data_IF_210562292652
#
_entry.id   IF_210562292652
#
_cell.length_a   1.000
_cell.length_b   1.000
_cell.length_c   1.000
_cell.angle_alpha   90.00
_cell.angle_beta   90.00
_cell.angle_gamma   90.00
#
_symmetry.space_group_name_H-M   'P 1'
#
loop_
_entity.id
_entity.type
_entity.pdbx_description
1 polymer ?
#
# COMPACT_ATOMS: atom_id res chain seq x y z
N UNK A 1 8.07 1.66 5.20
CA UNK A 1 6.49 0.58 4.97
C UNK A 1 6.53 0.13 3.81
N UNK A 2 7.05 -1.15 3.48
CA UNK A 2 7.35 -1.66 2.35
C UNK A 2 5.77 -2.00 1.35
N UNK A 3 5.39 -1.92 0.42
CA UNK A 3 4.44 -2.76 -0.17
C UNK A 3 4.94 -2.87 -1.33
N UNK A 4 3.86 -4.06 -2.75
CA UNK A 4 4.49 -4.70 -3.62
C UNK A 4 4.17 -3.44 -4.61
N UNK A 5 4.80 -3.00 -5.62
CA UNK A 5 4.01 -2.69 -6.91
C UNK A 5 3.54 -3.40 -7.74
N UNK A 6 2.39 -3.26 -7.93
CA UNK A 6 2.33 -4.49 -8.97
C UNK A 6 2.65 -4.15 -10.85
N UNK A 7 3.03 -2.74 -10.68
CA UNK A 7 3.37 -2.06 -12.37
C UNK A 7 5.23 -2.12 -11.98
N UNK A 8 5.70 -1.73 -11.13
CA UNK A 8 7.25 -1.97 -11.29
C UNK A 8 7.68 -3.33 -10.46
N UNK A 9 6.76 -4.32 -10.70
CA UNK A 9 6.96 -6.02 -9.99
C UNK A 9 8.04 -5.93 -8.49
N UNK A 10 8.03 -4.91 -8.05
CA UNK A 10 8.97 -4.63 -6.73
C UNK A 10 8.42 -4.38 -5.71
N UNK A 11 9.44 -5.00 -4.24
CA UNK A 11 8.53 -4.48 -3.12
C UNK A 11 9.57 -2.81 -3.01
N UNK A 12 8.51 -1.90 -2.66
CA UNK A 12 9.02 -0.38 -2.53
C UNK A 12 8.47 0.09 -1.25
N UNK A 13 8.83 0.84 -1.10
CA UNK A 13 8.18 1.98 0.22
C UNK A 13 6.91 2.99 -0.72
N UNK A 14 6.03 2.89 0.30
CA UNK A 14 4.65 3.51 0.12
C UNK A 14 5.02 4.81 1.06
N UNK A 15 5.35 6.06 -0.25
CA UNK A 15 4.65 6.98 0.20
C UNK A 15 3.41 7.63 0.59
N UNK A 16 2.87 8.07 1.53
CA UNK A 16 1.71 8.82 2.05
C UNK A 16 1.18 7.57 2.20
N UNK A 17 1.78 6.28 3.04
CA UNK A 17 1.27 5.49 3.72
C UNK A 17 0.39 5.83 4.97
N UNK A 18 -0.85 5.68 4.88
CA UNK A 18 -2.15 5.64 5.12
C UNK A 18 -2.66 4.39 5.88
N UNK A 19 -3.07 4.16 7.20
CA UNK A 19 -3.95 3.44 7.73
C UNK A 19 -5.48 3.75 7.35
N UNK A 20 -6.50 2.74 6.69
CA UNK A 20 -7.78 2.49 5.86
C UNK A 20 -8.00 0.94 6.69
N UNK A 21 -9.27 1.57 7.11
CA UNK A 21 -10.23 0.34 7.64
C UNK A 21 -11.11 0.26 5.88
N UNK A 22 -11.18 -1.32 5.63
CA UNK A 22 -11.47 -1.39 4.11
C UNK A 22 -12.79 -1.85 4.55
N UNK A 23 -13.84 -1.49 3.84
CA UNK A 23 -14.67 -1.97 3.76
C UNK A 23 -15.55 -3.67 4.24
N UNK A 24 -14.32 -4.12 4.79
CA UNK A 24 -14.47 -5.78 4.85
C UNK A 24 -14.65 -6.02 6.35
N UNK A 25 -14.16 -4.80 6.91
CA UNK A 25 -13.71 -4.43 8.50
C UNK A 25 -12.37 -4.54 8.65
N UNK A 26 -11.49 -4.85 7.71
CA UNK A 26 -10.03 -5.22 7.76
C UNK A 26 -9.04 -4.03 7.99
N UNK A 27 -7.88 -4.02 8.68
CA UNK A 27 -7.17 -2.68 8.67
C UNK A 27 -6.14 -2.87 7.02
N UNK A 28 -6.03 -1.93 6.88
CA UNK A 28 -5.00 -2.14 5.62
C UNK A 28 -4.13 -0.86 5.59
N UNK A 29 -3.00 -0.98 5.24
CA UNK A 29 -2.39 0.45 5.08
C UNK A 29 -2.32 0.67 3.53
N UNK A 30 -3.03 1.90 2.87
CA UNK A 30 -2.87 2.52 1.86
C UNK A 30 -1.48 3.43 1.74
N UNK A 31 -1.01 3.56 0.21
CA UNK A 31 0.04 4.33 -0.16
C UNK A 31 0.03 4.65 -1.36
N UNK A 32 0.94 5.10 -1.82
CA UNK A 32 1.24 5.60 -3.33
C UNK A 32 3.03 5.01 -3.73
N UNK A 33 3.29 4.58 -4.71
CA UNK A 33 4.65 4.48 -5.30
C UNK A 33 4.88 5.36 -5.53
N UNK A 34 6.36 5.67 -4.88
CA UNK A 34 6.79 7.11 -6.05
C UNK A 34 7.75 7.13 -7.11
N UNK A 35 7.81 5.96 -7.69
CA UNK A 35 8.36 5.80 -8.84
C UNK A 35 7.10 5.54 -10.25
N UNK A 36 6.08 5.13 -9.65
CA UNK A 36 5.41 5.05 -11.13
C UNK A 36 3.65 5.59 -10.53
N UNK A 37 3.54 6.00 -9.34
CA UNK A 37 2.50 6.88 -8.87
C UNK A 37 1.30 6.43 -8.35
N UNK A 38 1.65 4.94 -8.73
CA UNK A 38 0.40 3.70 -8.29
C UNK A 38 -0.32 3.94 -7.21
N UNK A 39 -1.29 3.98 -6.45
CA UNK A 39 -1.74 3.48 -5.43
C UNK A 39 -1.36 1.81 -5.44
N UNK A 40 -0.63 1.59 -3.98
CA UNK A 40 -0.58 0.55 -3.10
C UNK A 40 -1.64 0.18 -2.04
N UNK A 41 -1.77 -1.06 -2.22
CA UNK A 41 -1.85 -1.12 -0.46
C UNK A 41 -1.86 -2.39 -0.09
N UNK A 42 -1.67 -2.22 1.49
CA UNK A 42 -0.60 -3.76 2.06
C UNK A 42 -1.81 -4.01 2.80
N UNK A 43 -2.40 -5.00 2.63
CA UNK A 43 -3.33 -5.29 3.65
C UNK A 43 -2.92 -6.81 4.49
N UNK A 44 -2.24 -5.76 6.13
CA UNK A 44 -1.87 -6.61 7.22
C UNK A 44 -2.75 -7.23 8.02
N UNK A 45 -2.56 -7.86 8.54
CA UNK A 45 -3.19 -8.03 10.41
C UNK A 45 -2.50 -6.99 11.00
N UNK A 46 -3.34 -6.45 12.08
CA UNK A 46 -2.97 -5.94 13.29
C UNK A 46 -1.91 -5.74 13.68
#
# INVERSE_FOLDING_TARGET
MQAYCVKCRAKREMKDAKSITMKNGKPATQGVCPNCGTKMFRIGKA
#
